data_IF_296871962700
#
_entry.id   IF_296871962700
#
_cell.length_a   1.000
_cell.length_b   1.000
_cell.length_c   1.000
_cell.angle_alpha   90.00
_cell.angle_beta   90.00
_cell.angle_gamma   90.00
#
_symmetry.space_group_name_H-M   'P 1'
#
loop_
_entity.id
_entity.type
_entity.pdbx_description
1 polymer ?
#
# COMPACT_ATOMS: atom_id res chain seq x y z
N UNK A 1 14.03 9.44 0.04
CA UNK A 1 13.56 9.10 0.99
C UNK A 1 11.53 8.51 1.33
N UNK A 2 11.07 7.91 2.25
CA UNK A 2 9.95 7.38 2.51
C UNK A 2 9.74 8.34 2.92
N UNK A 3 10.31 8.79 4.24
CA UNK A 3 9.69 9.40 5.20
C UNK A 3 9.29 10.73 4.94
N UNK A 4 10.26 11.76 4.07
CA UNK A 4 9.69 12.64 3.58
C UNK A 4 8.29 12.34 2.75
N UNK A 5 8.62 11.22 2.00
CA UNK A 5 6.95 11.20 1.11
C UNK A 5 5.68 11.05 2.18
N UNK A 6 6.24 10.42 3.54
CA UNK A 6 4.98 10.48 4.32
C UNK A 6 4.97 11.53 4.65
N UNK A 7 5.82 12.72 4.81
CA UNK A 7 5.49 13.88 5.29
C UNK A 7 4.56 14.67 4.39
N UNK A 8 5.34 14.75 3.02
CA UNK A 8 4.16 15.11 2.48
C UNK A 8 2.65 15.31 1.81
N UNK A 9 2.81 13.81 1.73
CA UNK A 9 1.33 12.92 1.53
C UNK A 9 0.40 13.53 2.38
N UNK A 10 0.99 13.22 3.77
CA UNK A 10 0.02 13.86 5.13
C UNK A 10 -0.13 15.53 4.92
N UNK A 11 0.92 16.09 4.55
CA UNK A 11 0.70 17.70 4.49
C UNK A 11 -0.48 17.78 3.22
N UNK A 12 -0.54 17.03 2.24
CA UNK A 12 -1.94 17.19 1.07
C UNK A 12 -2.90 16.59 1.42
N UNK A 13 -2.94 16.02 2.64
CA UNK A 13 -4.51 15.71 3.05
C UNK A 13 -4.59 14.25 2.93
N UNK A 14 -4.17 13.36 2.35
CA UNK A 14 -3.76 12.09 1.78
C UNK A 14 -3.66 11.30 3.30
N UNK A 15 -4.48 10.18 3.24
CA UNK A 15 -4.58 9.03 4.36
C UNK A 15 -3.73 8.00 3.79
N UNK A 16 -2.76 7.52 4.82
CA UNK A 16 -1.79 6.40 4.75
C UNK A 16 -2.29 4.95 5.60
N UNK A 17 -2.08 4.00 4.85
CA UNK A 17 -2.32 2.80 5.57
C UNK A 17 -1.48 1.89 4.95
N UNK A 18 -0.66 0.75 6.35
CA UNK A 18 0.06 0.26 5.65
C UNK A 18 -0.51 -1.35 6.06
N UNK A 19 -0.29 -1.75 4.38
CA UNK A 19 -1.40 -3.30 4.20
C UNK A 19 -0.36 -4.31 3.87
N UNK A 20 0.05 -5.28 4.37
CA UNK A 20 1.02 -6.13 4.56
C UNK A 20 0.76 -7.40 4.42
N UNK A 21 1.23 -8.74 4.32
CA UNK A 21 0.64 -9.91 4.35
C UNK A 21 1.70 -10.78 5.53
N UNK A 22 2.28 -9.47 6.20
CA UNK A 22 2.97 -9.87 7.50
C UNK A 22 2.17 -9.96 8.64
N UNK A 23 2.22 -10.40 9.73
CA UNK A 23 1.76 -10.71 10.84
C UNK A 23 1.53 -9.15 11.26
N UNK A 24 0.28 -8.68 11.33
CA UNK A 24 0.06 -7.18 11.83
C UNK A 24 1.09 -6.59 13.48
N UNK A 25 0.54 -7.94 13.87
CA UNK A 25 1.32 -7.55 15.78
C UNK A 25 2.69 -6.84 15.48
N UNK A 26 3.87 -7.50 14.50
CA UNK A 26 5.02 -7.45 13.85
C UNK A 26 5.13 -5.85 13.31
N UNK A 27 4.27 -6.30 12.30
CA UNK A 27 4.24 -5.05 11.71
C UNK A 27 4.10 -3.74 12.00
N UNK A 28 3.32 -3.73 13.41
CA UNK A 28 2.82 -2.42 14.05
C UNK A 28 4.21 -2.35 14.88
N UNK A 29 4.95 -3.18 15.22
CA UNK A 29 6.69 -3.62 16.10
C UNK A 29 7.55 -2.41 15.35
N UNK A 30 7.73 -2.85 13.99
CA UNK A 30 8.10 -2.67 12.90
C UNK A 30 8.05 -1.26 13.03
N UNK A 31 6.77 -0.47 12.53
CA UNK A 31 6.69 0.74 12.32
C UNK A 31 7.41 1.82 13.70
N UNK A 32 6.71 1.53 14.70
CA UNK A 32 7.26 1.50 15.90
C UNK A 32 8.35 2.16 15.88
N UNK A 33 9.27 0.88 16.30
CA UNK A 33 11.09 0.77 16.12
C UNK A 33 11.58 1.89 15.22
N UNK A 34 11.30 2.35 13.88
CA UNK A 34 11.29 3.22 13.08
C UNK A 34 10.64 4.24 12.97
N UNK A 35 10.39 4.75 14.07
CA UNK A 35 9.32 5.65 14.36
C UNK A 35 8.67 5.91 13.12
N UNK A 36 7.74 5.41 12.63
CA UNK A 36 7.19 5.80 11.49
C UNK A 36 5.88 5.46 11.74
N UNK A 37 5.34 5.06 12.62
CA UNK A 37 3.99 4.22 12.68
C UNK A 37 3.00 5.97 12.99
N UNK A 38 3.89 7.26 13.46
CA UNK A 38 2.72 8.26 13.25
C UNK A 38 2.17 8.59 11.72
N UNK A 39 2.82 8.46 10.77
CA UNK A 39 2.32 8.85 9.60
C UNK A 39 0.96 7.41 9.02
N UNK A 40 0.68 6.69 9.99
CA UNK A 40 -0.30 5.30 9.37
C UNK A 40 -1.26 5.44 10.14
N UNK A 41 -2.32 5.88 9.08
CA UNK A 41 -3.72 6.30 9.63
C UNK A 41 -4.19 5.02 10.68
N UNK A 42 -3.93 3.53 9.70
CA UNK A 42 -4.34 2.11 9.91
C UNK A 42 -3.26 1.15 9.45
N UNK A 43 -3.10 0.64 10.11
CA UNK A 43 -2.36 -0.76 9.93
C UNK A 43 -3.06 -1.99 9.53
N UNK A 44 -2.74 -2.39 8.93
CA UNK A 44 -3.36 -4.28 8.30
C UNK A 44 -2.34 -4.82 8.16
N UNK A 45 -2.80 -5.82 8.71
CA UNK A 45 -1.41 -7.01 8.27
C UNK A 45 -2.40 -8.63 8.35
N UNK A 46 -1.76 -9.22 7.84
CA UNK A 46 -2.10 -11.06 8.26
C UNK A 46 -2.73 -11.51 9.45
N UNK A 47 -3.50 -12.15 9.95
CA UNK A 47 -3.94 -12.55 10.99
C UNK A 47 -3.04 -14.02 11.62
N UNK A 48 -3.18 -14.29 12.85
CA UNK A 48 -1.95 -15.14 13.44
C UNK A 48 -3.00 -17.09 12.97
N UNK A 49 -4.24 -17.18 12.82
CA UNK A 49 -4.83 -17.72 12.10
C UNK A 49 -4.95 -18.08 11.07
N UNK A 50 -4.25 -17.23 10.17
CA UNK A 50 -4.25 -17.21 8.65
C UNK A 50 -5.80 -16.96 8.08
N UNK A 51 -6.26 -16.25 8.38
CA UNK A 51 -7.84 -16.04 7.99
C UNK A 51 -7.40 -14.73 7.09
N UNK A 52 -6.56 -13.83 7.00
CA UNK A 52 -6.51 -12.70 6.68
C UNK A 52 -5.01 -13.12 6.25
N UNK A 53 -4.64 -13.50 5.06
CA UNK A 53 -2.98 -13.42 4.85
C UNK A 53 -2.96 -12.91 3.07
N UNK A 54 -3.59 -13.22 2.73
CA UNK A 54 -3.74 -12.72 1.21
C UNK A 54 -3.64 -11.32 0.93
N UNK A 55 -2.97 -10.67 0.11
CA UNK A 55 -3.28 -9.01 -0.53
C UNK A 55 -4.54 -8.90 -0.22
N UNK A 56 -5.07 -9.42 -1.24
CA UNK A 56 -6.30 -9.48 -1.52
C UNK A 56 -7.30 -9.35 -0.15
N UNK A 57 -7.18 -10.25 0.69
CA UNK A 57 -7.76 -10.17 1.83
C UNK A 57 -7.37 -8.82 3.33
N UNK A 58 -6.43 -8.71 3.08
CA UNK A 58 -5.89 -7.24 3.89
C UNK A 58 -6.33 -6.22 3.15
N UNK A 59 -6.34 -5.65 2.05
CA UNK A 59 -6.76 -4.99 1.35
C UNK A 59 -8.09 -4.88 1.12
N UNK A 60 -9.12 -5.52 1.61
CA UNK A 60 -10.75 -5.71 1.74
C UNK A 60 -11.00 -5.23 3.46
N UNK A 61 -10.11 -6.21 3.72
CA UNK A 61 -9.66 -5.41 5.16
C UNK A 61 -10.22 -4.31 5.01
N UNK A 62 -9.00 -3.24 4.94
CA UNK A 62 -8.67 -2.00 5.23
C UNK A 62 -10.23 -1.28 4.83
N UNK A 63 -10.50 -1.46 3.64
CA UNK A 63 -11.59 -0.93 2.90
C UNK A 63 -13.06 -1.12 3.72
N UNK A 64 -13.30 -2.60 4.02
CA UNK A 64 -14.32 -2.49 5.24
C UNK A 64 -14.21 -1.41 6.84
N UNK A 65 -12.72 -2.00 7.22
CA UNK A 65 -12.73 -0.94 8.52
C UNK A 65 -12.54 -0.10 8.58
N UNK A 66 -12.19 0.65 7.29
CA UNK A 66 -12.24 2.24 6.91
C UNK A 66 -13.62 3.30 6.38
N UNK A 67 -14.45 1.94 6.30
CA UNK A 67 -15.81 2.12 5.34
C UNK A 67 -15.25 3.29 3.51
N UNK A 68 -14.35 2.71 3.29
CA UNK A 68 -13.75 3.30 1.88
C UNK A 68 -14.66 2.55 0.88
N UNK A 69 -15.92 2.85 0.41
CA UNK A 69 -16.60 2.51 -0.76
C UNK A 69 -16.58 3.09 -2.32
N UNK A 70 -15.91 4.41 -2.20
CA UNK A 70 -15.60 4.84 -3.32
C UNK A 70 -13.63 4.80 -3.85
N UNK A 71 -13.73 3.25 -4.74
CA UNK A 71 -12.99 2.44 -4.95
C UNK A 71 -11.76 3.28 -5.76
N UNK A 72 -12.55 4.40 -6.44
CA UNK A 72 -11.85 5.33 -7.72
C UNK A 72 -10.81 6.33 -6.27
N UNK A 73 -10.82 6.64 -5.36
CA UNK A 73 -10.10 7.33 -4.76
C UNK A 73 -8.96 6.25 -3.50
N UNK A 74 -8.89 4.98 -4.15
CA UNK A 74 -8.00 4.35 -3.11
C UNK A 74 -7.22 4.05 -4.17
N UNK A 75 -5.64 3.62 -3.46
CA UNK A 75 -4.39 3.73 -4.66
C UNK A 75 -3.58 2.70 -3.56
N UNK A 76 -3.56 1.12 -4.09
CA UNK A 76 -2.23 0.59 -3.28
C UNK A 76 -1.00 0.88 -4.25
N UNK A 77 -0.31 1.05 -3.37
CA UNK A 77 1.33 1.28 -4.02
C UNK A 77 2.46 0.23 -2.97
N UNK A 78 2.81 -0.65 -4.10
CA UNK A 78 3.68 -1.78 -4.07
C UNK A 78 4.86 -2.03 -5.23
N UNK A 79 5.49 -3.00 -4.96
CA UNK A 79 6.92 -3.36 -5.40
C UNK A 79 7.03 -4.79 -5.61
N UNK A 80 5.83 -5.55 -5.47
CA UNK A 80 5.63 -6.89 -5.79
C UNK A 80 4.38 -7.20 -6.51
N UNK A 81 4.42 -8.52 -7.24
CA UNK A 81 3.29 -8.34 -8.30
C UNK A 81 2.31 -9.00 -7.15
N UNK A 82 2.06 -9.98 -6.48
CA UNK A 82 1.04 -9.95 -5.45
C UNK A 82 0.07 -8.44 -4.98
N UNK A 83 1.44 -7.78 -4.87
CA UNK A 83 0.97 -6.32 -4.38
C UNK A 83 -0.90 -5.61 -5.21
N UNK A 84 -0.37 -5.82 -6.75
CA UNK A 84 -0.55 -5.47 -8.04
C UNK A 84 -1.68 -6.20 -8.04
N UNK A 85 -1.69 -7.46 -8.19
CA UNK A 85 -2.49 -8.12 -8.19
C UNK A 85 -4.00 -8.31 -6.95
N UNK A 86 -3.25 -8.01 -5.59
CA UNK A 86 -4.53 -8.05 -4.82
C UNK A 86 -5.03 -6.68 -5.29
N UNK A 87 -4.63 -5.67 -5.03
CA UNK A 87 -5.27 -4.08 -5.68
C UNK A 87 -6.21 -4.75 -6.85
N UNK A 88 -5.76 -5.59 -7.81
CA UNK A 88 -6.63 -5.79 -9.25
C UNK A 88 -7.83 -6.33 -8.33
N UNK A 89 -7.68 -7.47 -7.86
CA UNK A 89 -8.70 -8.60 -7.56
C UNK A 89 -9.56 -8.03 -6.55
N UNK A 90 -9.33 -6.74 -5.42
CA UNK A 90 -10.47 -6.13 -5.33
C UNK A 90 -11.03 -4.67 -5.92
N UNK A 91 -10.15 -4.41 -7.10
CA UNK A 91 -11.04 -3.39 -7.84
C UNK A 91 -10.03 -2.19 -7.76
N UNK A 92 -9.04 -1.77 -7.34
CA UNK A 92 -8.23 -0.61 -6.99
C UNK A 92 -7.52 -0.49 -7.80
N UNK A 93 -6.86 0.85 -8.05
CA UNK A 93 -5.75 1.01 -8.70
C UNK A 93 -4.36 0.77 -8.21
N UNK A 94 -3.43 0.59 -9.36
CA UNK A 94 -2.27 0.78 -8.07
C UNK A 94 -0.86 1.04 -9.16
N UNK A 95 -0.22 1.50 -8.36
CA UNK A 95 1.19 1.82 -8.47
C UNK A 95 2.44 1.35 -8.56
N UNK A 96 2.96 0.22 -9.27
CA UNK A 96 4.37 -0.46 -9.30
C UNK A 96 5.61 0.51 -8.81
N UNK A 97 5.83 0.04 -7.70
CA UNK A 97 7.32 1.08 -7.71
C UNK A 97 8.94 -0.02 -7.82
N UNK A 98 9.63 0.60 -8.97
CA UNK A 98 10.68 0.10 -9.85
C UNK A 98 12.13 0.54 -8.74
N UNK A 99 11.98 0.62 -7.14
CA UNK A 99 13.09 0.68 -6.40
C UNK A 99 12.84 -0.24 -5.03
N UNK A 100 11.87 -1.01 -5.74
CA UNK A 100 11.74 -2.33 -4.53
C UNK A 100 11.69 -3.64 -5.27
N UNK A 101 11.89 -5.20 -4.78
CA UNK A 101 12.11 -5.98 -5.68
C UNK A 101 11.36 -6.30 -6.92
N UNK A 102 10.04 -5.96 -7.55
CA UNK A 102 9.67 -6.45 -8.58
C UNK A 102 10.39 -5.97 -9.64
N UNK A 103 9.96 -6.05 -11.31
CA UNK A 103 10.49 -5.62 -11.97
C UNK A 103 9.49 -4.65 -12.89
N UNK A 104 10.31 -3.65 -13.54
CA UNK A 104 8.75 -3.45 -15.01
C UNK A 104 7.85 -4.40 -15.14
N UNK A 105 8.64 -5.01 -15.85
CA UNK A 105 7.54 -6.21 -16.71
C UNK A 105 6.74 -7.17 -15.72
N UNK A 106 7.32 -7.54 -14.55
CA UNK A 106 6.33 -7.93 -13.30
C UNK A 106 5.02 -7.13 -13.13
N UNK A 107 5.44 -5.86 -12.91
CA UNK A 107 4.31 -4.78 -12.43
C UNK A 107 3.42 -4.87 -13.57
N UNK A 108 4.19 -4.52 -14.96
CA UNK A 108 3.04 -3.97 -15.77
C UNK A 108 2.38 -4.95 -16.44
N UNK A 109 2.93 -6.78 -16.57
CA UNK A 109 2.13 -7.52 -16.65
C UNK A 109 1.17 -8.20 -15.93
N UNK A 110 1.32 -7.86 -14.71
CA UNK A 110 0.18 -8.12 -13.85
C UNK A 110 -0.85 -6.83 -13.34
N UNK A 111 -0.89 -5.85 -14.08
CA UNK A 111 -1.95 -5.04 -14.38
C UNK A 111 -1.41 -3.69 -13.62
N UNK A 112 -0.77 -3.39 -13.00
CA UNK A 112 -0.53 -2.17 -12.59
C UNK A 112 -0.58 -0.69 -13.58
N UNK A 113 -1.41 -0.11 -12.24
CA UNK A 113 -2.20 0.99 -13.23
C UNK A 113 -1.03 1.89 -13.19
N UNK A 114 -0.02 2.35 -12.63
CA UNK A 114 1.02 2.96 -13.10
C UNK A 114 2.40 2.99 -12.91
N UNK A 115 3.06 2.80 -12.75
CA UNK A 115 5.17 2.56 -12.75
C UNK A 115 5.47 3.94 -11.87
N UNK A 116 5.70 3.69 -11.00
CA UNK A 116 7.30 5.07 -10.30
C UNK A 116 8.34 4.59 -10.28
N UNK A 117 9.46 5.15 -10.75
CA UNK A 117 10.48 4.63 -10.11
C UNK A 117 11.58 5.50 -9.30
N UNK A 118 10.83 6.21 -8.97
CA UNK A 118 10.79 6.99 -7.55
C UNK A 118 9.78 7.63 -6.39
N UNK A 119 10.45 8.21 -5.27
CA UNK A 119 9.17 8.87 -4.09
C UNK A 119 8.60 9.88 -5.25
N UNK A 120 9.72 11.01 -5.65
CA UNK A 120 8.41 12.08 -6.52
C UNK A 120 7.37 11.18 -7.26
N UNK A 121 7.93 10.27 -8.61
CA UNK A 121 6.73 9.66 -9.65
C UNK A 121 5.54 9.29 -8.47
N UNK A 122 5.92 8.71 -7.14
CA UNK A 122 4.33 8.42 -6.23
C UNK A 122 4.02 9.68 -6.20
N UNK A 123 4.06 10.74 -5.53
CA UNK A 123 3.83 11.81 -5.00
C UNK A 123 3.02 12.62 -6.08
N UNK A 124 3.57 12.46 -7.43
CA UNK A 124 3.22 13.21 -8.81
C UNK A 124 1.58 12.48 -9.13
N UNK A 125 1.66 11.16 -9.08
CA UNK A 125 0.78 10.17 -9.06
C UNK A 125 -0.74 10.36 -8.12
N UNK A 126 -0.40 10.52 -6.85
CA UNK A 126 -1.30 10.48 -5.98
C UNK A 126 -1.82 12.26 -5.76
N UNK A 127 -1.08 12.96 -6.02
CA UNK A 127 -1.43 14.30 -6.31
C UNK A 127 -2.32 15.40 -7.61
N UNK A 128 -1.74 14.26 -8.48
CA UNK A 128 -2.56 15.23 -9.88
C UNK A 128 -3.94 14.74 -9.58
#
# INVERSE_FOLDING_TARGET
>A
DMETLFKRLKQAGKTLVLATSKYEYFAKIILEHFALDKYFDFVAGSTKNGERSAKADVISYVLDSMDLTDKSKVLMIGDKMHDIVGASTVGIDSIGVLYGFGSYNELSENGATHIAKNAEDIYRVITA
#
